data_IF_578247605312
#
_entry.id   IF_578247605312
#
_cell.length_a   1.000
_cell.length_b   1.000
_cell.length_c   1.000
_cell.angle_alpha   90.00
_cell.angle_beta   90.00
_cell.angle_gamma   90.00
#
_symmetry.space_group_name_H-M   'P 1'
#
loop_
_entity.id
_entity.type
_entity.pdbx_description
1 polymer ?
#
# COMPACT_ATOMS: atom_id res chain seq x y z
N UNK A 1 -55.80 45.30 -27.64
CA UNK A 1 -55.48 46.42 -28.27
C UNK A 1 -53.99 46.10 -27.42
N UNK A 2 -53.23 45.31 -27.78
CA UNK A 2 -51.87 45.28 -26.97
C UNK A 2 -50.82 45.75 -27.41
N UNK A 3 -50.64 46.63 -25.71
CA UNK A 3 -49.71 47.94 -26.08
C UNK A 3 -48.07 47.13 -26.27
N UNK A 4 -47.09 47.13 -27.02
CA UNK A 4 -45.89 46.66 -27.19
C UNK A 4 -45.45 47.49 -26.40
N UNK A 5 -44.52 47.22 -24.91
CA UNK A 5 -43.79 48.16 -24.08
C UNK A 5 -42.34 48.09 -25.36
N UNK A 6 -41.75 48.60 -25.53
CA UNK A 6 -41.04 49.29 -25.78
C UNK A 6 -39.73 49.21 -25.00
N UNK A 7 -39.03 48.20 -24.85
CA UNK A 7 -38.29 48.20 -23.51
C UNK A 7 -36.74 49.18 -23.86
N UNK A 8 -36.69 50.27 -23.67
CA UNK A 8 -35.86 51.49 -23.20
C UNK A 8 -34.11 50.41 -22.78
N UNK A 9 -33.49 49.98 -23.38
CA UNK A 9 -32.24 49.25 -23.44
C UNK A 9 -31.22 50.64 -23.02
N UNK A 10 -31.42 50.94 -22.41
CA UNK A 10 -30.48 52.34 -21.49
C UNK A 10 -29.31 51.65 -21.26
N UNK A 11 -28.22 52.42 -22.20
CA UNK A 11 -27.00 52.55 -22.62
C UNK A 11 -25.97 52.03 -21.44
N UNK A 12 -26.38 52.64 -20.21
CA UNK A 12 -25.84 52.45 -18.89
C UNK A 12 -25.88 51.36 -18.73
N UNK A 13 -26.92 50.22 -19.15
CA UNK A 13 -27.07 48.50 -18.46
C UNK A 13 -26.20 47.89 -19.55
N UNK A 14 -25.99 48.34 -20.99
CA UNK A 14 -24.83 47.38 -21.77
C UNK A 14 -23.64 47.95 -20.83
N UNK A 15 -23.13 48.77 -20.77
CA UNK A 15 -21.74 49.00 -19.50
C UNK A 15 -21.89 48.34 -18.70
N UNK A 16 -22.99 47.99 -17.76
CA UNK A 16 -22.93 47.46 -16.82
C UNK A 16 -22.99 45.89 -16.78
N UNK A 17 -23.38 45.37 -18.18
CA UNK A 17 -23.44 43.83 -18.12
C UNK A 17 -21.75 43.52 -18.96
N UNK A 18 -21.23 44.83 -19.46
CA UNK A 18 -20.14 44.31 -20.58
C UNK A 18 -19.00 44.21 -19.44
N UNK A 19 -19.00 44.67 -18.11
CA UNK A 19 -18.27 45.02 -16.80
C UNK A 19 -18.10 44.13 -16.17
N UNK A 20 -19.12 43.12 -15.94
CA UNK A 20 -19.58 41.90 -15.12
C UNK A 20 -19.03 41.01 -16.00
N UNK A 21 -19.59 40.95 -17.27
CA UNK A 21 -18.77 39.79 -18.03
C UNK A 21 -17.19 39.61 -18.40
N UNK A 22 -16.90 41.04 -18.82
CA UNK A 22 -15.44 41.30 -18.15
C UNK A 22 -14.42 40.50 -16.98
N UNK A 23 -15.08 40.81 -15.68
CA UNK A 23 -14.63 40.36 -14.66
C UNK A 23 -14.79 39.48 -14.21
N UNK A 24 -16.06 38.31 -14.79
CA UNK A 24 -16.76 37.08 -14.41
C UNK A 24 -15.20 36.31 -15.48
N UNK A 25 -14.83 36.99 -16.94
CA UNK A 25 -13.93 36.39 -17.63
C UNK A 25 -12.74 36.50 -17.07
N UNK A 26 -11.96 37.49 -16.41
CA UNK A 26 -11.05 37.70 -15.47
C UNK A 26 -10.97 36.68 -14.53
N UNK A 27 -12.00 36.10 -14.00
CA UNK A 27 -11.78 34.98 -13.11
C UNK A 27 -11.68 34.34 -13.44
N UNK A 28 -12.03 33.51 -14.39
CA UNK A 28 -12.35 32.17 -14.92
C UNK A 28 -10.95 32.17 -16.07
N UNK A 29 -10.33 33.06 -16.14
CA UNK A 29 -8.74 32.78 -16.53
C UNK A 29 -7.77 32.88 -15.68
N UNK A 30 -7.97 33.56 -14.48
CA UNK A 30 -7.49 33.47 -13.33
C UNK A 30 -7.59 32.26 -12.22
N UNK A 31 -8.38 31.27 -12.48
CA UNK A 31 -9.07 30.16 -12.50
C UNK A 31 -8.17 29.25 -13.27
N UNK A 32 -7.98 29.26 -14.74
CA UNK A 32 -7.81 28.14 -15.19
C UNK A 32 -6.01 28.41 -15.43
N UNK A 33 -5.52 29.50 -15.10
CA UNK A 33 -3.99 29.60 -14.72
C UNK A 33 -3.64 29.20 -13.45
N UNK A 34 -4.44 29.34 -12.65
CA UNK A 34 -4.44 28.42 -11.22
C UNK A 34 -4.29 27.25 -11.60
N UNK A 35 -4.96 26.31 -12.28
CA UNK A 35 -5.57 25.06 -12.38
C UNK A 35 -3.95 24.46 -13.43
N UNK A 36 -3.73 25.43 -14.23
CA UNK A 36 -2.73 25.12 -15.27
C UNK A 36 -1.57 25.20 -14.38
N UNK A 37 -1.09 25.85 -13.52
CA UNK A 37 0.31 25.65 -12.37
C UNK A 37 0.15 24.18 -11.36
N UNK A 38 -1.13 23.83 -10.80
CA UNK A 38 -1.35 23.27 -10.21
C UNK A 38 -1.05 22.02 -10.60
N UNK A 39 -1.41 21.88 -12.30
CA UNK A 39 -1.08 20.98 -13.16
C UNK A 39 0.17 20.16 -13.44
N UNK A 40 1.48 21.97 -13.68
CA UNK A 40 2.68 22.01 -14.13
C UNK A 40 3.19 21.42 -12.55
N UNK A 41 3.02 22.09 -11.53
CA UNK A 41 3.75 21.18 -10.48
C UNK A 41 3.44 19.87 -10.00
N UNK A 42 2.46 19.65 -10.45
CA UNK A 42 1.85 17.81 -10.08
C UNK A 42 2.63 17.15 -11.29
N UNK A 43 2.90 17.30 -12.75
CA UNK A 43 3.22 17.50 -13.47
C UNK A 43 4.89 17.40 -13.40
N UNK A 44 5.51 18.43 -13.00
CA UNK A 44 7.08 18.35 -12.56
C UNK A 44 7.27 17.11 -11.30
N UNK A 45 6.37 17.00 -10.49
CA UNK A 45 6.78 16.53 -9.45
C UNK A 45 6.90 14.83 -10.12
N UNK A 46 5.76 14.51 -10.83
CA UNK A 46 5.65 13.25 -11.64
C UNK A 46 6.98 13.09 -12.42
N UNK A 47 7.49 14.46 -13.06
CA UNK A 47 9.10 13.81 -14.23
C UNK A 47 10.40 13.63 -13.34
N UNK A 48 10.17 14.58 -11.48
CA UNK A 48 11.23 14.52 -10.67
C UNK A 48 11.11 12.48 -10.30
N UNK A 49 9.83 11.89 -10.39
CA UNK A 49 9.56 10.65 -10.08
C UNK A 49 9.74 9.79 -11.44
N UNK A 50 9.81 10.18 -12.61
CA UNK A 50 10.40 9.60 -13.97
C UNK A 50 11.65 9.09 -13.85
N UNK A 51 12.57 10.31 -13.54
CA UNK A 51 13.89 10.16 -13.38
C UNK A 51 14.02 9.87 -11.60
N UNK A 52 13.51 9.35 -10.93
CA UNK A 52 14.07 8.67 -9.96
C UNK A 52 14.19 6.78 -10.13
N UNK A 53 15.12 5.98 -10.25
CA UNK A 53 15.28 4.71 -10.85
C UNK A 53 13.75 4.04 -10.55
N UNK A 54 13.75 2.93 -11.23
CA UNK A 54 12.31 2.22 -11.05
C UNK A 54 12.56 1.86 -9.95
N UNK A 55 11.59 2.29 -9.12
CA UNK A 55 11.48 1.83 -7.10
C UNK A 55 10.93 0.68 -7.55
N UNK A 56 11.42 -0.65 -7.64
CA UNK A 56 10.98 -2.39 -7.84
C UNK A 56 11.41 -3.06 -6.92
N UNK A 57 10.33 -3.62 -6.02
CA UNK A 57 10.79 -4.56 -5.11
C UNK A 57 12.36 -5.01 -5.35
N UNK A 58 13.17 -5.51 -4.70
CA UNK A 58 14.65 -6.24 -4.98
C UNK A 58 14.10 -7.60 -4.17
N UNK A 59 14.13 -8.37 -5.47
CA UNK A 59 14.05 -9.69 -4.65
C UNK A 59 15.69 -10.46 -4.32
N UNK A 60 15.65 -10.90 -3.26
CA UNK A 60 17.16 -11.65 -3.22
C UNK A 60 16.58 -13.42 -3.92
N UNK A 61 17.55 -13.19 -4.30
CA UNK A 61 17.58 -14.87 -5.19
C UNK A 61 18.24 -15.87 -4.39
N UNK A 62 16.54 -16.59 -4.02
CA UNK A 62 16.73 -18.12 -3.26
C UNK A 62 17.63 -19.17 -4.62
N UNK A 63 18.32 -19.92 -3.82
CA UNK A 63 19.12 -20.90 -4.30
C UNK A 63 18.09 -22.11 -4.80
N UNK A 64 17.44 -22.51 -4.71
CA UNK A 64 16.52 -23.53 -4.83
C UNK A 64 15.33 -22.75 -6.00
N UNK A 65 14.47 -23.58 -6.72
CA UNK A 65 13.68 -22.54 -7.27
C UNK A 65 11.97 -22.88 -6.18
N UNK A 66 12.09 -24.22 -5.70
CA UNK A 66 10.98 -24.18 -4.58
C UNK A 66 11.22 -23.68 -3.29
N UNK A 67 10.13 -22.52 -3.15
CA UNK A 67 10.00 -22.12 -2.01
C UNK A 67 9.26 -22.39 -0.43
N UNK A 68 7.87 -22.97 -0.76
CA UNK A 68 6.94 -23.38 -0.43
C UNK A 68 6.18 -24.67 -1.00
N UNK A 69 6.43 -25.95 -0.27
CA UNK A 69 5.54 -26.83 -0.45
C UNK A 69 4.65 -27.39 0.77
N UNK A 70 3.23 -27.69 0.35
CA UNK A 70 2.46 -28.59 0.83
C UNK A 70 1.47 -29.80 0.33
N UNK A 71 1.91 -30.43 1.26
CA UNK A 71 0.46 -32.07 0.63
C UNK A 71 0.05 -32.45 1.43
N UNK A 72 -1.26 -32.50 1.49
CA UNK A 72 -2.73 -32.93 2.39
C UNK A 72 -2.29 -32.38 3.53
N UNK A 73 -2.21 -30.75 3.64
CA UNK A 73 -1.92 -30.05 4.88
C UNK A 73 -3.05 -29.87 5.21
N UNK A 74 -3.27 -30.11 7.18
CA UNK A 74 -4.39 -29.75 8.00
C UNK A 74 -3.64 -29.30 9.11
N UNK A 75 -4.40 -28.21 9.66
CA UNK A 75 -4.09 -27.20 10.09
C UNK A 75 -4.74 -26.38 11.17
N UNK A 76 -4.68 -26.11 12.66
CA UNK A 76 -5.77 -25.05 13.17
C UNK A 76 -4.75 -24.53 14.47
N UNK A 77 -5.53 -24.15 15.53
CA UNK A 77 -5.65 -23.28 16.42
C UNK A 77 -5.44 -24.38 17.73
N UNK A 78 -4.94 -24.95 18.39
CA UNK A 78 -5.18 -25.86 19.76
C UNK A 78 -6.22 -25.72 20.37
N UNK A 79 -6.72 -26.76 20.88
CA UNK A 79 -8.09 -27.27 20.87
C UNK A 79 -9.38 -26.70 20.81
N UNK A 80 -8.98 -26.08 18.98
CA UNK A 80 -9.99 -26.12 17.93
C UNK A 80 -10.12 -27.01 16.50
N UNK A 81 -10.89 -26.89 15.93
CA UNK A 81 -11.01 -27.90 14.22
C UNK A 81 -9.68 -27.28 13.83
N UNK A 82 -9.58 -27.66 12.59
CA UNK A 82 -8.81 -27.77 11.43
C UNK A 82 -9.83 -27.20 10.57
N UNK A 83 -8.94 -25.42 10.61
CA UNK A 83 -8.80 -24.26 9.85
C UNK A 83 -8.88 -24.01 8.38
N UNK A 84 -7.38 -25.46 8.26
CA UNK A 84 -6.90 -25.41 6.59
C UNK A 84 -6.79 -27.34 6.89
N UNK A 85 -7.57 -27.41 5.66
CA UNK A 85 -8.05 -29.07 5.52
C UNK A 85 -7.43 -29.74 3.66
N UNK A 86 -6.90 -30.49 4.04
CA UNK A 86 -6.31 -31.10 3.03
C UNK A 86 -5.75 -30.11 1.54
N UNK A 87 -5.34 -29.26 2.28
CA UNK A 87 -4.74 -28.11 1.47
C UNK A 87 -3.13 -28.85 0.43
N UNK A 88 -3.00 -28.69 -0.99
CA UNK A 88 -1.98 -28.91 -1.30
C UNK A 88 -2.02 -27.95 -2.44
N UNK A 89 -0.75 -26.94 -2.30
CA UNK A 89 0.00 -26.27 -2.79
C UNK A 89 1.51 -26.13 -3.12
N UNK A 90 2.00 -25.61 -4.19
CA UNK A 90 3.53 -25.47 -4.34
C UNK A 90 3.99 -24.28 -5.16
N UNK A 91 4.96 -23.41 -4.07
CA UNK A 91 5.25 -21.90 -4.75
C UNK A 91 6.70 -22.00 -5.37
N UNK A 92 6.80 -21.83 -6.59
CA UNK A 92 8.36 -21.83 -6.84
C UNK A 92 8.77 -19.75 -7.19
N UNK A 93 10.46 -19.89 -6.86
CA UNK A 93 10.98 -18.88 -6.94
C UNK A 93 10.28 -17.88 -8.08
N UNK A 94 9.77 -16.43 -8.42
CA UNK A 94 9.26 -15.31 -9.06
C UNK A 94 7.62 -15.56 -9.37
N UNK A 95 7.28 -16.80 -8.75
CA UNK A 95 5.43 -16.72 -8.62
C UNK A 95 4.74 -15.82 -7.76
N UNK A 96 3.80 -15.25 -8.48
CA UNK A 96 2.88 -14.50 -7.51
C UNK A 96 2.05 -15.59 -7.01
N UNK A 97 1.61 -15.27 -6.14
CA UNK A 97 0.28 -16.19 -5.54
C UNK A 97 -0.75 -14.94 -5.29
N UNK A 98 -2.21 -15.20 -5.45
CA UNK A 98 -3.59 -14.66 -4.79
C UNK A 98 -4.48 -15.42 -4.22
N UNK A 99 -4.43 -15.53 -2.85
CA UNK A 99 -5.05 -16.12 -1.62
C UNK A 99 -6.42 -15.51 -1.81
N UNK A 100 -7.72 -16.29 -2.58
CA UNK A 100 -8.74 -15.99 -2.13
C UNK A 100 -9.87 -17.28 -1.48
N UNK A 101 -10.95 -16.28 -0.28
CA UNK A 101 -11.61 -17.46 0.19
C UNK A 101 -12.34 -16.55 0.79
N UNK A 102 -13.41 -16.60 1.51
CA UNK A 102 -14.64 -16.21 2.10
C UNK A 102 -13.94 -15.65 3.72
N UNK A 103 -14.16 -14.72 4.75
CA UNK A 103 -13.35 -14.43 5.57
C UNK A 103 -13.23 -15.49 6.83
N UNK A 104 -12.98 -15.86 7.45
CA UNK A 104 -12.11 -17.47 8.56
C UNK A 104 -12.11 -18.38 7.95
N UNK A 105 -11.95 -18.31 6.15
CA UNK A 105 -11.24 -19.61 5.77
C UNK A 105 -9.72 -19.99 6.10
N UNK A 106 -9.31 -19.22 7.02
CA UNK A 106 -7.71 -19.76 6.77
C UNK A 106 -6.82 -19.39 6.02
N UNK A 107 -7.00 -18.13 5.71
CA UNK A 107 -5.70 -17.53 4.81
C UNK A 107 -4.86 -16.93 5.25
N UNK A 108 -5.00 -16.15 6.37
CA UNK A 108 -4.10 -15.61 7.63
C UNK A 108 -3.79 -16.78 8.56
N UNK A 109 -4.29 -17.58 8.59
CA UNK A 109 -3.66 -18.73 9.56
C UNK A 109 -2.33 -19.71 8.54
N UNK A 110 -2.75 -19.70 7.57
CA UNK A 110 -1.87 -20.02 6.07
C UNK A 110 -0.68 -18.99 6.51
N UNK A 111 -0.38 -18.40 6.14
CA UNK A 111 0.25 -16.82 6.24
C UNK A 111 1.33 -16.98 7.51
N UNK A 112 0.38 -17.05 8.39
CA UNK A 112 1.10 -17.19 10.15
C UNK A 112 1.52 -18.61 9.55
N UNK A 113 1.29 -19.49 9.74
CA UNK A 113 2.17 -21.00 9.77
C UNK A 113 3.38 -21.21 8.54
N UNK A 114 3.59 -20.41 8.15
CA UNK A 114 4.69 -19.87 6.21
C UNK A 114 5.21 -19.23 7.36
N UNK A 115 4.85 -18.32 7.73
CA UNK A 115 5.73 -17.48 8.39
C UNK A 115 6.39 -17.77 9.61
N UNK A 116 5.63 -18.35 10.61
CA UNK A 116 6.33 -19.14 11.54
C UNK A 116 7.50 -20.54 11.48
N UNK A 117 6.99 -21.05 10.57
CA UNK A 117 8.27 -21.83 9.83
C UNK A 117 9.30 -21.81 9.35
N UNK A 118 9.56 -20.62 8.84
CA UNK A 118 10.52 -19.58 8.74
C UNK A 118 11.85 -18.76 9.35
N UNK A 119 10.83 -18.39 10.20
CA UNK A 119 11.53 -17.80 11.72
C UNK A 119 12.05 -18.72 12.62
N UNK A 120 11.52 -20.41 12.70
CA UNK A 120 11.87 -21.23 13.49
C UNK A 120 13.31 -21.39 12.63
N UNK A 121 13.93 -21.65 11.10
CA UNK A 121 14.92 -21.53 11.03
C UNK A 121 16.27 -19.99 11.16
N UNK A 122 15.20 -19.66 11.31
CA UNK A 122 15.93 -18.04 11.61
C UNK A 122 16.05 -16.94 12.85
N UNK A 123 15.80 -17.39 13.89
CA UNK A 123 16.55 -16.53 15.18
C UNK A 123 15.37 -15.53 15.27
N UNK A 124 14.56 -15.24 14.94
CA UNK A 124 13.48 -14.33 15.47
C UNK A 124 12.20 -14.00 16.09
N UNK A 125 12.03 -14.31 17.45
CA UNK A 125 11.03 -14.90 17.93
C UNK A 125 10.63 -13.47 18.55
N UNK A 126 9.00 -13.20 17.33
CA UNK A 126 8.17 -12.48 17.90
C UNK A 126 6.67 -12.81 17.75
N UNK A 127 5.59 -12.84 18.67
CA UNK A 127 4.23 -13.44 18.38
C UNK A 127 4.02 -14.42 17.37
N UNK A 128 4.32 -15.52 18.20
CA UNK A 128 3.78 -16.99 17.51
C UNK A 128 2.28 -17.27 17.83
N UNK A 129 1.13 -16.83 17.19
CA UNK A 129 0.45 -17.33 17.61
C UNK A 129 0.50 -19.15 17.41
N UNK A 130 -0.30 -20.13 18.26
CA UNK A 130 0.24 -21.34 18.50
C UNK A 130 -0.52 -22.01 17.10
N UNK A 131 0.01 -22.11 15.84
CA UNK A 131 -0.79 -22.97 14.81
C UNK A 131 -0.14 -24.17 14.71
N UNK A 132 -0.86 -25.57 15.11
CA UNK A 132 -0.67 -26.66 15.00
C UNK A 132 -0.68 -27.40 13.68
N UNK A 133 0.16 -27.93 12.56
CA UNK A 133 0.30 -29.11 11.98
C UNK A 133 -0.50 -30.38 12.57
N UNK A 134 -1.49 -30.74 12.27
CA UNK A 134 -2.52 -31.70 12.60
C UNK A 134 -2.36 -33.07 11.54
N UNK A 135 -1.98 -33.09 10.19
CA UNK A 135 -1.61 -33.81 9.50
C UNK A 135 -1.06 -33.31 7.92
N UNK A 136 -0.52 -34.41 7.29
CA UNK A 136 -0.09 -33.85 5.83
C UNK A 136 1.47 -33.07 6.48
N UNK A 137 1.59 -32.46 5.06
CA UNK A 137 3.44 -32.04 4.87
C UNK A 137 3.20 -30.07 4.63
N UNK A 138 4.36 -29.71 4.92
CA UNK A 138 4.29 -28.10 4.72
C UNK A 138 6.18 -28.10 4.97
N UNK A 139 6.70 -28.04 3.97
CA UNK A 139 7.83 -27.42 4.15
C UNK A 139 8.03 -25.83 3.15
N UNK A 140 9.25 -24.91 4.12
CA UNK A 140 9.81 -24.04 3.94
C UNK A 140 10.89 -23.58 3.76
N UNK A 141 11.51 -23.02 2.73
CA UNK A 141 13.13 -23.15 2.58
C UNK A 141 13.71 -22.71 3.22
N UNK A 142 14.82 -23.30 4.08
CA UNK A 142 15.71 -22.84 4.72
C UNK A 142 16.37 -21.59 4.49
N UNK A 143 16.73 -21.00 5.33
CA UNK A 143 17.25 -19.60 5.65
C UNK A 143 16.43 -18.80 4.66
N UNK A 144 15.27 -18.81 4.59
CA UNK A 144 14.16 -18.01 3.73
C UNK A 144 13.77 -16.50 4.51
N UNK A 145 14.73 -15.70 3.54
CA UNK A 145 14.05 -14.23 4.01
C UNK A 145 12.82 -13.50 3.50
N UNK A 146 11.60 -13.36 4.59
CA UNK A 146 10.79 -13.39 4.00
C UNK A 146 10.43 -11.53 4.81
N UNK A 147 9.77 -10.58 3.93
CA UNK A 147 8.84 -9.58 4.37
C UNK A 147 7.42 -9.35 4.44
N UNK A 148 7.05 -9.41 5.49
CA UNK A 148 5.72 -9.72 5.87
C UNK A 148 4.67 -8.43 6.05
N UNK A 149 3.82 -8.29 5.61
CA UNK A 149 2.63 -7.22 5.86
C UNK A 149 1.45 -7.88 6.54
N UNK A 150 1.58 -7.70 8.16
CA UNK A 150 0.35 -7.28 9.06
C UNK A 150 -1.00 -6.71 8.39
N UNK A 151 -2.07 -7.52 8.55
CA UNK A 151 -3.12 -7.51 9.26
C UNK A 151 -3.00 -6.10 10.19
N UNK A 152 -3.09 -6.22 11.17
CA UNK A 152 -2.68 -5.69 12.50
C UNK A 152 -1.30 -4.71 11.86
N UNK A 153 -2.05 -3.28 12.54
CA UNK A 153 -1.06 -2.21 12.38
C UNK A 153 -0.66 -1.70 14.11
N UNK A 154 -1.18 -2.24 14.97
CA UNK A 154 -0.84 -1.38 16.27
C UNK A 154 0.19 -1.54 16.63
N UNK A 155 1.15 -2.71 16.61
CA UNK A 155 2.45 -2.70 16.84
C UNK A 155 3.42 -1.05 16.44
N UNK A 156 3.15 -0.69 15.29
CA UNK A 156 3.82 0.45 14.89
C UNK A 156 3.65 1.82 15.85
N UNK A 157 4.54 1.98 16.55
CA UNK A 157 4.93 3.15 17.40
C UNK A 157 6.26 4.18 17.16
N UNK A 158 6.12 5.37 17.63
CA UNK A 158 7.45 6.05 17.41
C UNK A 158 7.36 6.72 15.88
N UNK A 159 8.69 7.43 15.33
CA UNK A 159 8.22 7.66 14.69
C UNK A 159 9.19 7.22 13.50
N UNK A 160 8.82 7.84 12.09
CA UNK A 160 9.10 7.19 10.96
C UNK A 160 10.92 6.82 11.17
N UNK A 161 11.74 7.63 11.70
CA UNK A 161 12.97 7.72 11.46
C UNK A 161 13.55 6.59 12.76
N UNK A 162 13.25 6.53 13.94
CA UNK A 162 13.06 5.34 14.62
C UNK A 162 12.60 4.26 14.03
N UNK A 163 11.15 3.59 13.51
CA UNK A 163 11.15 2.42 12.63
C UNK A 163 12.35 1.87 11.55
N UNK A 164 12.89 3.30 11.03
CA UNK A 164 13.55 2.62 9.93
C UNK A 164 14.79 2.31 10.66
N UNK A 165 15.34 2.77 11.56
CA UNK A 165 16.39 2.09 12.25
C UNK A 165 16.54 1.09 12.64
N UNK A 166 15.63 1.08 13.61
CA UNK A 166 15.09 -1.04 14.20
C UNK A 166 15.14 -1.76 13.55
N UNK A 167 14.35 -1.51 12.14
CA UNK A 167 13.78 -2.20 10.57
C UNK A 167 15.30 -2.13 9.70
N UNK A 168 16.17 -1.30 10.19
CA UNK A 168 17.76 -1.26 9.27
C UNK A 168 17.16 -0.52 7.61
N UNK A 169 16.21 0.25 7.82
CA UNK A 169 15.83 0.40 6.06
C UNK A 169 16.43 1.56 6.05
N UNK A 170 16.59 2.32 4.42
CA UNK A 170 16.42 3.72 3.85
C UNK A 170 16.05 4.16 4.51
N UNK A 171 15.80 5.39 5.44
CA UNK A 171 14.81 6.30 5.59
C UNK A 171 14.64 7.39 4.45
N UNK A 172 15.62 7.87 3.68
CA UNK A 172 15.17 8.62 2.33
C UNK A 172 14.57 7.71 1.24
N UNK A 173 14.77 6.40 1.24
CA UNK A 173 13.96 5.77 0.05
C UNK A 173 12.58 5.58 0.87
N UNK A 174 12.31 5.37 2.10
CA UNK A 174 10.90 4.95 2.52
C UNK A 174 10.22 6.30 2.50
N UNK A 175 10.96 7.42 2.88
CA UNK A 175 10.12 9.15 2.66
C UNK A 175 9.86 9.07 1.02
N UNK A 176 10.43 8.65 0.29
CA UNK A 176 10.35 8.76 -1.34
C UNK A 176 9.06 8.36 -1.46
N UNK A 177 9.03 6.59 -1.62
CA UNK A 177 8.08 5.65 -1.28
C UNK A 177 7.05 6.28 -0.72
N UNK A 178 6.46 6.91 -0.13
CA UNK A 178 5.72 7.07 1.32
C UNK A 178 5.11 8.34 0.42
N UNK A 179 5.70 9.55 -0.31
CA UNK A 179 5.29 10.37 -1.30
C UNK A 179 4.64 10.17 -2.18
N UNK A 180 5.14 9.11 -2.84
CA UNK A 180 4.77 8.50 -4.65
C UNK A 180 2.83 7.74 -4.03
N UNK A 181 3.41 7.16 -2.49
CA UNK A 181 2.01 6.68 -1.74
C UNK A 181 0.64 7.61 -1.17
N UNK A 182 1.39 8.83 -2.05
CA UNK A 182 0.50 10.30 -1.64
C UNK A 182 0.35 10.64 -0.12
N UNK A 183 1.64 10.82 0.60
CA UNK A 183 1.55 10.85 2.33
C UNK A 183 2.13 12.23 2.16
N UNK A 184 1.65 12.94 3.00
CA UNK A 184 1.57 14.15 3.53
C UNK A 184 3.09 14.46 4.12
N UNK A 185 3.65 15.16 3.15
CA UNK A 185 4.67 15.59 4.62
C UNK A 185 4.36 15.89 5.67
N UNK A 186 3.30 16.74 6.08
CA UNK A 186 3.36 17.28 7.42
C UNK A 186 3.14 15.82 8.57
N UNK A 187 3.32 14.92 7.62
CA UNK A 187 2.67 13.52 8.64
C UNK A 187 4.02 13.02 8.87
N UNK A 188 5.36 13.32 8.43
CA UNK A 188 6.40 12.63 8.60
C UNK A 188 6.99 12.90 9.44
N UNK A 189 6.81 14.05 10.64
CA UNK A 189 7.62 14.18 11.59
C UNK A 189 6.52 14.04 13.32
N UNK A 190 5.70 13.11 12.48
CA UNK A 190 4.35 12.26 13.85
C UNK A 190 4.65 11.57 14.03
N UNK A 191 4.34 11.13 15.31
CA UNK A 191 4.65 9.55 15.82
C UNK A 191 3.95 9.05 15.02
N UNK A 192 3.68 7.50 14.56
CA UNK A 192 2.71 6.70 13.62
C UNK A 192 2.10 6.03 14.71
N UNK A 193 1.53 5.91 16.15
CA UNK A 193 0.30 6.23 16.62
C UNK A 193 -0.79 7.25 16.57
N UNK A 194 -0.43 8.14 15.72
CA UNK A 194 -1.19 9.19 15.06
C UNK A 194 -1.92 9.21 14.08
N UNK A 195 -1.12 7.82 13.05
CA UNK A 195 -1.23 8.10 11.80
C UNK A 195 -2.78 6.81 12.06
N UNK A 196 -3.63 6.83 10.66
CA UNK A 196 -5.01 6.57 9.93
C UNK A 196 -4.37 4.88 9.81
N UNK A 197 -5.57 3.87 10.23
CA UNK A 197 -5.03 2.73 9.52
C UNK A 197 -4.32 2.56 7.75
N UNK A 198 -5.12 3.30 7.17
CA UNK A 198 -4.67 3.36 5.65
C UNK A 198 -2.87 3.81 5.73
N UNK A 199 -3.06 5.25 6.67
CA UNK A 199 -1.57 5.85 6.54
C UNK A 199 -0.36 4.42 7.39
N UNK A 200 -0.70 4.10 8.22
CA UNK A 200 0.33 2.26 8.72
C UNK A 200 0.20 1.70 7.36
N UNK A 201 -0.85 1.47 6.84
CA UNK A 201 -0.51 -0.02 5.89
C UNK A 201 0.05 0.63 4.77
N UNK A 202 0.25 2.23 4.32
CA UNK A 202 1.54 2.83 3.49
C UNK A 202 2.47 2.58 3.78
N UNK A 203 3.27 3.29 5.52
CA UNK A 203 4.22 3.12 5.80
C UNK A 203 4.54 1.30 5.89
N UNK A 204 3.75 0.19 6.04
CA UNK A 204 4.01 -1.44 6.03
C UNK A 204 4.74 -1.64 4.53
N UNK A 205 4.00 -1.21 3.65
CA UNK A 205 4.36 -1.53 2.36
C UNK A 205 5.16 -0.73 1.21
N UNK A 206 5.42 0.27 1.90
CA UNK A 206 6.63 1.12 1.88
C UNK A 206 8.37 -0.08 1.97
N UNK A 207 8.19 0.07 3.70
CA UNK A 207 9.12 -0.72 4.14
C UNK A 207 9.01 -1.66 3.28
N UNK A 208 7.83 -2.56 3.34
CA UNK A 208 8.25 -3.87 2.44
C UNK A 208 8.68 -3.83 1.11
N UNK A 209 8.63 -3.01 0.60
CA UNK A 209 9.02 -2.55 -0.94
C UNK A 209 10.76 -2.89 -0.77
N UNK A 210 11.14 -1.64 -0.31
CA UNK A 210 12.35 -1.40 0.67
C UNK A 210 13.49 -2.68 0.95
N UNK A 211 12.73 -3.44 1.64
CA UNK A 211 12.90 -4.59 2.40
C UNK A 211 13.80 -6.02 1.40
N UNK A 212 14.90 -6.17 1.02
CA UNK A 212 15.22 -7.58 0.70
C UNK A 212 14.96 -8.36 0.73
N UNK A 213 14.28 -9.23 0.47
CA UNK A 213 13.75 -10.83 0.82
C UNK A 213 13.23 -11.86 -0.32
N UNK A 214 13.37 -12.38 -0.23
CA UNK A 214 13.07 -14.01 -1.08
C UNK A 214 11.80 -14.35 -1.11
N UNK A 215 11.03 -14.02 -0.12
CA UNK A 215 9.57 -13.67 -0.28
C UNK A 215 8.98 -12.88 0.64
N UNK A 216 7.91 -12.31 -0.55
CA UNK A 216 7.01 -10.60 0.09
C UNK A 216 5.56 -12.09 0.47
N UNK A 217 5.30 -11.21 1.58
CA UNK A 217 3.53 -12.19 2.14
C UNK A 217 2.93 -11.07 2.49
N UNK A 218 1.86 -10.66 2.05
CA UNK A 218 0.84 -9.51 2.66
C UNK A 218 -0.27 -10.14 2.77
N UNK A 219 -0.86 -9.38 3.85
CA UNK A 219 -2.03 -10.13 4.06
C UNK A 219 -2.78 -8.78 4.29
N UNK A 220 -4.15 -8.69 3.58
CA UNK A 220 -4.79 -7.61 3.26
C UNK A 220 -4.36 -6.39 3.14
N UNK A 221 -3.25 -6.17 2.17
CA UNK A 221 -2.54 -5.30 2.11
C UNK A 221 -3.44 -3.84 1.45
N UNK A 222 -4.21 -4.08 1.11
CA UNK A 222 -5.09 -2.86 0.13
C UNK A 222 -6.08 -2.65 0.82
N UNK A 223 -6.53 -2.94 2.03
CA UNK A 223 -7.63 -2.63 2.84
C UNK A 223 -7.32 -1.24 3.70
N UNK A 224 -8.51 -0.53 3.67
CA UNK A 224 -8.04 1.05 4.27
C UNK A 224 -7.00 1.66 3.42
N UNK A 225 -6.94 1.41 1.91
CA UNK A 225 -6.01 2.46 1.23
C UNK A 225 -6.73 2.79 -0.06
N UNK A 226 -6.83 4.06 -0.42
CA UNK A 226 -8.19 4.82 -1.52
C UNK A 226 -7.27 4.72 -2.69
N UNK A 227 -8.06 4.78 -3.32
CA UNK A 227 -8.23 3.81 -4.93
C UNK A 227 -6.84 4.41 -6.02
N UNK A 228 -6.23 6.34 -5.39
CA UNK A 228 -5.16 6.37 -6.19
C UNK A 228 -3.55 5.46 -5.51
N UNK A 229 -3.49 5.27 -4.20
CA UNK A 229 -2.49 4.70 -3.95
C UNK A 229 -2.78 2.94 -3.87
N UNK A 230 -3.82 2.39 -4.29
CA UNK A 230 -3.68 1.21 -4.54
C UNK A 230 -3.13 0.94 -6.31
N UNK A 231 -3.48 2.30 -7.18
CA UNK A 231 -2.93 1.90 -8.19
C UNK A 231 -1.55 2.11 -8.54
N UNK A 232 -1.24 3.11 -7.53
CA UNK A 232 0.35 3.31 -7.47
C UNK A 232 0.89 1.51 -6.77
N UNK A 233 0.44 1.11 -5.92
CA UNK A 233 1.03 0.03 -5.20
C UNK A 233 1.38 -1.28 -6.59
N UNK A 234 -0.24 -1.08 -7.08
CA UNK A 234 -0.22 -2.11 -8.89
C UNK A 234 0.61 -1.71 -9.41
N UNK A 235 1.10 -0.15 -9.79
CA UNK A 235 2.27 -0.16 -11.57
C UNK A 235 3.59 -0.43 -10.21
N UNK A 236 4.09 -0.31 -9.14
CA UNK A 236 5.40 -0.61 -8.68
C UNK A 236 5.60 -2.54 -8.55
N UNK A 237 4.01 -3.25 -8.49
CA UNK A 237 4.38 -4.78 -8.27
C UNK A 237 4.70 -4.74 -9.44
#
# INVERSE_FOLDING_TARGET
VYKRQEHDRCISTRAFIGAKTKKMQSRIAQYEKRMEREIEEKEGLLQDIEQTEKLHVQPLIYPKERLIFARNLCAGYPGGGNVIRNLNFELLRGERVFLHGKNGCGKSTLLHLIRNLAEETGNRMQDHREIETRSGLLTVGAGLTISYISQDTGFLSGTLSEYCRTEKLDYSLLLTLLRKLDFERTQFEKPMESFSEGQKKKVLIAASFITPAHLYIWDEPLNYIDVFSRMQIEQLL
#
